data_IF_133460209275
#
_entry.id   IF_133460209275
#
_cell.length_a   1.000
_cell.length_b   1.000
_cell.length_c   1.000
_cell.angle_alpha   90.00
_cell.angle_beta   90.00
_cell.angle_gamma   90.00
#
_symmetry.space_group_name_H-M   'P 1'
#
loop_
_entity.id
_entity.type
_entity.pdbx_description
1 polymer ?
#
# COMPACT_ATOMS: atom_id res chain seq x y z
N UNK A 1 -15.40 -7.21 2.20
CA UNK A 1 -14.03 -7.86 0.92
C UNK A 1 -14.28 -9.30 0.97
N UNK A 2 -13.85 -9.79 2.42
CA UNK A 2 -14.48 -11.71 2.04
C UNK A 2 -15.94 -11.79 2.31
N UNK A 3 -16.98 -11.07 2.13
CA UNK A 3 -18.12 -11.65 2.06
C UNK A 3 -18.07 -11.50 0.55
N UNK A 4 -17.89 -11.31 -0.42
CA UNK A 4 -17.50 -11.30 -1.64
C UNK A 4 -16.39 -12.35 -2.09
N UNK A 5 -15.70 -12.54 -1.60
CA UNK A 5 -14.76 -13.70 -1.88
C UNK A 5 -15.52 -15.02 -1.45
N UNK A 6 -16.47 -15.47 0.03
CA UNK A 6 -17.36 -16.34 0.05
C UNK A 6 -18.47 -16.71 -1.16
N UNK A 7 -18.93 -15.29 -1.59
CA UNK A 7 -20.10 -15.42 -2.55
C UNK A 7 -19.44 -16.03 -4.03
N UNK A 8 -18.45 -15.46 -4.53
CA UNK A 8 -17.77 -16.14 -5.53
C UNK A 8 -16.87 -17.65 -5.20
N UNK A 9 -16.73 -17.97 -4.23
CA UNK A 9 -16.99 -19.57 -3.59
C UNK A 9 -17.71 -20.29 -4.03
N UNK A 10 -18.41 -19.73 -3.32
CA UNK A 10 -19.69 -20.76 -3.55
C UNK A 10 -20.90 -20.44 -4.53
N UNK A 11 -20.96 -19.49 -5.65
CA UNK A 11 -21.05 -19.39 -6.86
C UNK A 11 -20.54 -20.36 -7.69
N UNK A 12 -19.36 -20.75 -8.07
CA UNK A 12 -18.34 -21.31 -8.32
C UNK A 12 -18.96 -22.50 -8.14
N UNK A 13 -19.38 -23.71 -7.08
CA UNK A 13 -19.83 -24.85 -6.95
C UNK A 13 -21.90 -24.82 -7.14
N UNK A 14 -22.21 -23.73 -7.43
CA UNK A 14 -23.46 -23.90 -8.24
C UNK A 14 -23.58 -24.36 -9.66
N UNK A 15 -22.88 -24.06 -10.04
CA UNK A 15 -22.48 -24.08 -11.89
C UNK A 15 -22.81 -25.78 -12.30
N UNK A 16 -23.02 -25.80 -13.28
CA UNK A 16 -23.58 -27.24 -14.25
C UNK A 16 -22.02 -27.69 -14.46
N UNK A 17 -20.80 -27.23 -14.11
CA UNK A 17 -19.51 -27.59 -14.73
C UNK A 17 -18.61 -27.55 -13.29
N UNK A 18 -19.05 -28.54 -12.47
CA UNK A 18 -18.11 -28.51 -11.39
C UNK A 18 -16.46 -28.75 -11.42
N UNK A 19 -15.87 -27.55 -11.26
CA UNK A 19 -14.26 -27.66 -11.38
C UNK A 19 -13.78 -28.19 -10.19
N UNK A 20 -12.51 -29.02 -10.74
CA UNK A 20 -11.49 -30.05 -9.28
C UNK A 20 -11.10 -29.30 -8.41
N UNK A 21 -11.52 -27.67 -7.76
CA UNK A 21 -10.97 -27.06 -7.10
C UNK A 21 -11.22 -27.48 -5.91
N UNK A 22 -10.65 -27.32 -4.67
CA UNK A 22 -10.60 -27.70 -3.24
C UNK A 22 -10.54 -26.57 -2.43
N UNK A 23 -11.17 -25.54 -1.93
CA UNK A 23 -10.60 -24.35 -0.87
C UNK A 23 -10.39 -25.09 0.30
N UNK A 24 -9.58 -24.39 1.07
CA UNK A 24 -8.71 -24.31 2.41
C UNK A 24 -8.76 -23.02 2.89
N UNK A 25 -9.93 -23.10 3.69
CA UNK A 25 -10.76 -21.42 4.50
C UNK A 25 -10.20 -21.23 5.65
N UNK A 26 -9.20 -20.24 6.39
CA UNK A 26 -8.41 -20.04 7.63
C UNK A 26 -9.07 -19.01 7.80
N UNK A 27 -9.95 -19.11 8.98
CA UNK A 27 -10.57 -17.67 9.62
C UNK A 27 -10.78 -17.82 11.20
N UNK A 28 -11.18 -16.64 11.76
CA UNK A 28 -11.67 -16.44 13.08
C UNK A 28 -13.19 -16.97 13.22
N UNK A 29 -13.69 -17.52 14.25
CA UNK A 29 -15.06 -17.80 14.19
C UNK A 29 -15.92 -16.48 13.97
N UNK A 30 -15.75 -15.79 13.55
CA UNK A 30 -16.64 -14.65 13.67
C UNK A 30 -17.95 -15.53 12.98
N UNK A 31 -19.17 -14.90 13.68
CA UNK A 31 -20.93 -15.21 13.30
C UNK A 31 -21.36 -15.28 11.80
N UNK A 32 -21.09 -14.35 11.54
CA UNK A 32 -21.54 -14.31 9.97
C UNK A 32 -20.21 -15.15 9.38
N UNK A 33 -19.38 -15.43 9.73
CA UNK A 33 -18.61 -16.68 8.93
C UNK A 33 -19.02 -18.01 9.19
N UNK A 34 -19.96 -18.24 10.38
CA UNK A 34 -20.37 -19.47 10.90
C UNK A 34 -21.43 -19.52 9.77
N UNK A 35 -22.63 -18.31 9.74
CA UNK A 35 -23.53 -18.89 9.44
C UNK A 35 -23.53 -18.44 7.81
N UNK A 36 -22.90 -17.88 6.86
CA UNK A 36 -22.58 -18.13 5.45
C UNK A 36 -21.97 -20.36 5.25
N UNK A 37 -21.38 -20.51 6.25
CA UNK A 37 -21.23 -21.62 5.89
C UNK A 37 -22.07 -22.78 6.49
N UNK A 38 -23.10 -22.44 7.18
CA UNK A 38 -24.07 -23.39 7.66
C UNK A 38 -25.21 -23.49 6.62
N UNK A 39 -25.05 -22.43 5.41
CA UNK A 39 -26.06 -22.41 4.37
C UNK A 39 -25.35 -23.78 3.29
N UNK A 40 -24.24 -23.97 3.63
CA UNK A 40 -23.33 -24.92 2.43
C UNK A 40 -22.57 -26.66 3.44
N UNK A 41 -23.09 -26.89 4.72
CA UNK A 41 -22.59 -27.62 5.40
C UNK A 41 -22.42 -29.28 5.18
N UNK A 42 -23.24 -29.43 3.39
CA UNK A 42 -22.82 -30.54 3.19
C UNK A 42 -22.18 -30.48 1.64
N UNK A 43 -21.37 -29.46 1.89
CA UNK A 43 -20.39 -29.12 0.94
C UNK A 43 -18.85 -28.28 1.68
N UNK A 44 -19.20 -28.85 2.92
CA UNK A 44 -17.89 -28.08 3.67
C UNK A 44 -17.61 -28.80 4.91
N UNK A 45 -16.34 -28.89 5.07
CA UNK A 45 -15.40 -30.02 6.15
C UNK A 45 -15.40 -28.65 7.11
N UNK A 46 -15.67 -28.48 8.48
CA UNK A 46 -15.28 -27.66 9.23
C UNK A 46 -13.96 -28.33 10.06
N UNK A 47 -13.29 -27.59 10.41
CA UNK A 47 -12.29 -28.10 11.56
C UNK A 47 -12.18 -26.81 12.47
N UNK A 48 -12.45 -27.38 14.24
CA UNK A 48 -12.33 -25.90 14.56
C UNK A 48 -10.85 -25.97 15.31
N UNK A 49 -10.00 -25.45 15.88
CA UNK A 49 -8.67 -25.17 16.34
C UNK A 49 -9.22 -24.36 17.68
N UNK A 50 -9.84 -25.32 18.49
CA UNK A 50 -10.05 -24.75 19.67
C UNK A 50 -9.46 -25.28 20.82
N UNK A 51 -9.78 -25.69 22.22
CA UNK A 51 -9.52 -25.91 23.45
C UNK A 51 -9.37 -27.57 23.00
N UNK A 52 -10.41 -28.03 22.26
CA UNK A 52 -10.79 -29.79 21.94
C UNK A 52 -9.07 -30.45 21.90
N UNK A 53 -8.60 -29.14 21.18
CA UNK A 53 -7.15 -29.59 20.55
C UNK A 53 -6.02 -29.73 21.38
N UNK A 54 -6.18 -29.59 22.87
CA UNK A 54 -5.53 -29.59 23.94
C UNK A 54 -3.82 -28.72 23.94
N UNK A 55 -4.36 -27.19 23.22
CA UNK A 55 -3.15 -26.42 22.86
C UNK A 55 -2.26 -26.50 23.81
N UNK A 56 -2.18 -26.54 25.25
CA UNK A 56 -1.09 -26.97 25.96
C UNK A 56 -0.23 -28.11 25.77
N UNK A 57 -0.72 -28.98 25.60
CA UNK A 57 -0.23 -30.28 25.84
C UNK A 57 0.95 -30.20 24.45
N UNK A 58 0.34 -29.75 23.30
CA UNK A 58 1.06 -29.13 21.66
C UNK A 58 2.21 -28.22 22.59
N UNK A 59 1.85 -27.66 23.28
CA UNK A 59 2.57 -26.24 23.33
C UNK A 59 4.02 -26.73 24.60
N UNK A 60 3.70 -27.47 25.32
CA UNK A 60 4.72 -27.95 26.35
C UNK A 60 5.77 -29.34 25.51
N UNK A 61 5.47 -29.55 24.60
CA UNK A 61 5.85 -30.43 23.55
C UNK A 61 6.54 -29.78 22.87
N UNK A 62 6.27 -28.62 22.30
CA UNK A 62 7.02 -27.70 21.33
C UNK A 62 8.09 -27.16 22.10
N UNK A 63 8.15 -26.41 23.60
CA UNK A 63 8.72 -25.99 24.39
C UNK A 63 10.26 -27.08 24.71
N UNK A 64 9.41 -28.33 25.45
CA UNK A 64 10.47 -29.34 25.43
C UNK A 64 11.62 -29.80 24.19
N UNK A 65 11.01 -29.58 23.25
CA UNK A 65 11.85 -29.85 22.03
C UNK A 65 12.59 -28.47 21.29
N UNK A 66 12.31 -27.27 21.86
CA UNK A 66 12.74 -26.27 21.17
C UNK A 66 13.97 -25.97 22.31
N UNK A 67 13.69 -26.07 23.69
CA UNK A 67 14.88 -26.07 24.49
C UNK A 67 15.70 -27.39 24.64
N UNK A 68 15.62 -28.53 24.10
CA UNK A 68 16.34 -29.60 23.96
C UNK A 68 17.53 -29.20 22.77
N UNK A 69 16.65 -28.86 21.45
CA UNK A 69 17.45 -27.86 20.46
C UNK A 69 18.70 -27.08 20.61
N UNK A 70 17.87 -26.13 21.49
CA UNK A 70 19.17 -24.99 22.22
C UNK A 70 20.68 -25.92 22.91
N UNK A 71 19.96 -26.67 23.81
CA UNK A 71 21.09 -27.90 24.28
C UNK A 71 22.09 -28.50 23.46
N UNK A 72 21.45 -29.16 22.38
CA UNK A 72 22.08 -29.51 21.51
C UNK A 72 22.71 -29.17 20.71
N UNK A 73 22.27 -27.53 19.92
CA UNK A 73 23.05 -26.80 19.15
C UNK A 73 24.72 -26.55 19.27
N UNK A 74 25.77 -26.99 18.27
CA UNK A 74 26.78 -26.74 18.51
C UNK A 74 27.10 -25.36 19.16
N UNK A 75 26.67 -24.11 18.52
CA UNK A 75 26.66 -22.97 18.83
C UNK A 75 26.50 -22.52 20.36
N UNK A 76 26.13 -23.20 21.29
CA UNK A 76 25.94 -23.10 22.52
C UNK A 76 26.96 -23.80 23.52
N UNK A 77 27.96 -24.52 22.52
CA UNK A 77 28.80 -25.49 23.62
C UNK A 77 29.54 -25.31 24.50
N UNK A 78 30.15 -23.83 24.61
CA UNK A 78 30.30 -23.03 25.87
C UNK A 78 30.17 -22.79 26.66
N UNK A 79 27.82 -22.61 26.49
CA UNK A 79 27.17 -22.52 27.32
C UNK A 79 27.08 -23.59 28.56
N UNK A 80 27.52 -22.84 29.95
CA UNK A 80 27.29 -23.74 31.08
C UNK A 80 25.53 -24.04 31.59
N UNK A 81 24.36 -24.64 30.74
CA UNK A 81 23.17 -24.79 31.50
C UNK A 81 23.20 -25.45 32.69
N UNK A 82 22.51 -25.00 33.70
CA UNK A 82 21.98 -25.36 34.59
C UNK A 82 21.30 -27.00 34.51
N UNK A 83 20.78 -27.54 35.25
CA UNK A 83 20.80 -29.24 35.47
C UNK A 83 19.24 -29.08 36.35
N UNK A 84 18.46 -29.58 36.24
CA UNK A 84 17.75 -29.70 34.65
C UNK A 84 17.46 -28.03 34.06
N UNK A 85 17.61 -27.84 32.76
CA UNK A 85 17.71 -26.44 32.13
C UNK A 85 16.78 -26.81 30.88
N UNK A 86 14.90 -26.36 30.48
CA UNK A 86 14.73 -25.30 31.52
C UNK A 86 14.37 -26.24 32.65
N UNK A 87 13.76 -25.94 34.36
CA UNK A 87 13.27 -26.19 35.10
C UNK A 87 12.17 -26.78 34.59
N UNK A 88 11.41 -27.97 34.99
CA UNK A 88 9.69 -28.40 34.74
C UNK A 88 8.61 -27.06 34.80
N UNK A 89 9.21 -26.65 36.02
CA UNK A 89 8.29 -25.30 36.56
C UNK A 89 8.40 -24.04 35.71
N UNK A 90 9.74 -23.99 34.81
CA UNK A 90 10.02 -22.70 33.84
C UNK A 90 8.51 -23.27 32.48
N UNK A 91 8.90 -24.88 32.60
CA UNK A 91 8.47 -24.99 31.02
C UNK A 91 6.75 -25.00 31.38
N UNK A 92 6.45 -25.48 32.61
CA UNK A 92 4.71 -25.38 33.22
C UNK A 92 4.23 -23.85 32.91
N UNK A 93 5.10 -23.18 33.64
CA UNK A 93 4.86 -21.66 33.42
C UNK A 93 4.71 -21.30 32.93
N UNK A 94 5.35 -20.75 31.19
CA UNK A 94 5.08 -21.22 30.11
C UNK A 94 3.93 -21.31 28.96
N UNK A 95 3.94 -22.47 29.73
CA UNK A 95 2.23 -23.09 28.90
C UNK A 95 1.16 -22.34 29.64
N UNK A 96 1.08 -21.88 30.97
CA UNK A 96 -0.40 -21.14 31.56
C UNK A 96 0.02 -20.19 30.67
N UNK A 97 1.03 -19.66 30.85
CA UNK A 97 1.00 -17.81 30.19
C UNK A 97 1.04 -17.88 28.79
N UNK A 98 0.89 -18.81 27.94
CA UNK A 98 0.60 -19.15 26.45
C UNK A 98 -0.83 -18.92 26.14
N UNK A 99 -1.87 -19.37 27.17
CA UNK A 99 -2.76 -19.53 26.94
C UNK A 99 -4.02 -20.20 26.14
N UNK A 100 -2.75 -20.94 25.50
CA UNK A 100 -3.45 -21.71 24.27
C UNK A 100 -2.58 -21.31 22.88
N UNK A 101 -1.96 -20.24 23.14
CA UNK A 101 -1.57 -19.06 22.04
C UNK A 101 -0.06 -19.45 21.47
N UNK A 102 0.22 -20.42 20.70
CA UNK A 102 1.26 -20.83 19.92
C UNK A 102 2.54 -19.26 19.65
N UNK A 103 1.78 -18.39 19.24
CA UNK A 103 2.32 -17.19 18.90
C UNK A 103 3.05 -16.95 19.66
N UNK A 104 2.59 -16.98 20.97
CA UNK A 104 3.32 -16.68 22.58
C UNK A 104 4.64 -17.38 22.77
N UNK A 105 4.49 -18.47 22.66
CA UNK A 105 5.95 -19.38 22.90
C UNK A 105 6.81 -19.54 21.69
N UNK A 106 6.26 -19.01 20.23
CA UNK A 106 7.03 -19.57 18.95
C UNK A 106 7.88 -17.84 19.37
N UNK A 107 7.46 -16.88 18.95
CA UNK A 107 8.12 -15.60 19.68
C UNK A 107 9.53 -15.60 21.15
N UNK A 108 8.66 -16.47 22.10
CA UNK A 108 9.35 -16.36 23.26
C UNK A 108 10.65 -17.57 23.09
N UNK A 109 10.96 -18.40 22.12
CA UNK A 109 11.60 -19.51 21.86
C UNK A 109 12.49 -18.42 21.02
N UNK A 110 12.01 -17.87 20.02
CA UNK A 110 13.10 -16.98 18.51
C UNK A 110 13.88 -15.83 19.96
N UNK A 111 13.22 -15.18 21.15
CA UNK A 111 13.67 -14.25 21.84
C UNK A 111 14.78 -15.25 22.43
N UNK A 112 14.51 -16.20 23.05
CA UNK A 112 15.87 -16.89 23.36
C UNK A 112 17.28 -17.13 22.90
N UNK A 113 16.51 -17.61 21.45
CA UNK A 113 17.41 -17.82 20.37
C UNK A 113 17.99 -17.05 19.94
N UNK A 114 17.98 -15.80 20.46
CA UNK A 114 18.47 -14.70 19.63
C UNK A 114 20.02 -14.43 19.49
N UNK A 115 20.70 -14.07 18.69
CA UNK A 115 21.93 -14.11 17.82
C UNK A 115 22.77 -13.43 19.14
N UNK A 116 24.10 -13.62 19.55
CA UNK A 116 25.32 -13.00 20.00
C UNK A 116 24.55 -12.79 21.52
N UNK A 117 23.55 -13.64 22.31
CA UNK A 117 22.92 -13.46 23.45
C UNK A 117 22.88 -14.78 24.47
N UNK A 118 23.16 -14.98 25.45
CA UNK A 118 22.87 -16.22 26.55
C UNK A 118 21.37 -16.67 26.62
N UNK A 119 21.24 -17.74 25.73
CA UNK A 119 19.65 -18.02 26.38
C UNK A 119 19.43 -18.59 27.74
N UNK A 120 20.17 -18.48 28.24
CA UNK A 120 19.42 -18.75 30.39
C UNK A 120 19.30 -17.58 30.66
N UNK A 121 20.02 -16.08 30.11
CA UNK A 121 20.12 -15.04 30.77
C UNK A 121 18.30 -14.63 29.58
N UNK A 122 18.04 -15.01 28.53
CA UNK A 122 17.51 -14.28 28.10
C UNK A 122 16.01 -15.30 28.39
N UNK A 123 16.23 -16.36 28.84
CA UNK A 123 15.03 -17.06 29.55
C UNK A 123 14.69 -16.23 30.81
N UNK A 124 15.45 -16.55 31.61
CA UNK A 124 15.52 -15.21 33.13
C UNK A 124 14.84 -13.85 32.40
N UNK A 125 15.19 -13.47 31.45
CA UNK A 125 14.68 -12.18 31.13
C UNK A 125 12.61 -12.49 31.38
N UNK A 126 12.62 -13.34 30.48
CA UNK A 126 11.54 -14.35 30.16
C UNK A 126 10.49 -13.95 31.35
N UNK A 127 10.98 -14.86 32.16
CA UNK A 127 10.49 -15.59 33.40
C UNK A 127 10.41 -14.44 34.04
N UNK A 128 10.89 -13.21 34.44
CA UNK A 128 10.80 -12.31 35.33
C UNK A 128 10.15 -11.20 34.90
N UNK A 129 9.75 -11.28 33.72
CA UNK A 129 8.78 -10.34 33.20
C UNK A 129 7.31 -10.75 33.76
N UNK A 130 6.75 -12.51 33.42
CA UNK A 130 5.89 -13.35 33.62
C UNK A 130 5.95 -13.11 35.41
N UNK A 131 6.30 -12.92 35.95
CA UNK A 131 6.76 -13.05 37.58
C UNK A 131 6.11 -12.01 38.60
N UNK A 132 6.64 -10.66 37.75
CA UNK A 132 6.69 -9.24 37.80
C UNK A 132 5.04 -8.99 38.10
N UNK A 133 4.10 -9.78 36.95
CA UNK A 133 3.03 -8.60 36.44
C UNK A 133 2.19 -10.01 37.35
N UNK A 134 2.21 -11.36 37.80
CA UNK A 134 1.34 -12.18 38.37
C UNK A 134 1.05 -11.91 40.08
N UNK A 135 1.87 -10.61 40.11
CA UNK A 135 1.17 -9.79 41.26
C UNK A 135 0.92 -8.38 41.20
N UNK A 136 0.29 -7.99 40.12
CA UNK A 136 -0.25 -6.90 39.38
C UNK A 136 -1.88 -7.20 39.07
N UNK A 137 -1.35 -8.39 38.22
CA UNK A 137 -2.55 -8.38 37.63
C UNK A 137 -3.16 -10.50 37.89
N UNK A 138 -4.90 -9.98 38.72
CA UNK A 138 -6.03 -11.07 38.80
C UNK A 138 -6.87 -10.49 37.90
N UNK A 139 -7.52 -9.98 36.80
CA UNK A 139 -8.64 -9.11 36.12
C UNK A 139 -8.20 -9.25 34.29
N UNK A 140 -7.27 -9.51 34.04
CA UNK A 140 -6.96 -9.21 32.22
C UNK A 140 -6.56 -10.32 31.34
N UNK A 141 -7.23 -9.92 30.06
CA UNK A 141 -7.39 -10.97 28.96
C UNK A 141 -5.98 -11.81 28.71
N UNK A 142 -6.38 -12.71 27.70
CA UNK A 142 -5.42 -13.87 27.09
C UNK A 142 -3.83 -13.14 26.17
N UNK A 143 -4.83 -11.51 25.74
CA UNK A 143 -3.91 -10.59 24.56
C UNK A 143 -3.02 -10.38 25.75
N UNK A 144 -3.20 -10.31 27.14
CA UNK A 144 -2.21 -8.97 28.03
C UNK A 144 -0.73 -9.31 27.64
N UNK A 145 -0.61 -10.98 28.00
CA UNK A 145 0.35 -11.75 28.48
C UNK A 145 1.56 -11.68 27.03
N UNK A 146 0.70 -11.74 26.00
CA UNK A 146 1.25 -12.08 24.68
C UNK A 146 2.05 -10.16 24.25
N UNK A 147 1.00 -9.25 24.83
CA UNK A 147 1.27 -7.66 24.65
C UNK A 147 2.53 -7.58 25.32
N UNK A 148 2.64 -8.48 26.48
CA UNK A 148 3.85 -7.84 27.51
C UNK A 148 5.16 -8.65 27.09
N UNK A 149 4.64 -9.56 26.06
CA UNK A 149 5.88 -10.21 25.52
C UNK A 149 6.53 -9.16 24.31
N UNK A 150 5.17 -8.53 23.59
CA UNK A 150 6.11 -7.56 22.52
C UNK A 150 6.70 -6.29 23.23
N UNK A 151 6.29 -5.82 24.37
CA UNK A 151 6.44 -4.92 25.01
C UNK A 151 8.10 -5.22 25.41
N UNK A 152 8.42 -6.35 26.04
CA UNK A 152 9.53 -6.63 26.21
C UNK A 152 10.20 -7.13 25.22
N UNK A 153 9.90 -7.43 23.92
CA UNK A 153 10.95 -7.66 23.02
C UNK A 153 11.42 -6.60 22.34
N UNK A 154 10.43 -5.10 22.28
CA UNK A 154 10.56 -3.81 21.91
C UNK A 154 11.44 -2.64 23.10
N UNK A 155 11.58 -3.21 24.64
CA UNK A 155 12.24 -2.27 25.04
C UNK A 155 13.43 -3.41 25.36
N UNK A 156 13.73 -4.44 25.01
CA UNK A 156 15.30 -4.94 25.09
C UNK A 156 16.09 -4.43 23.10
N UNK A 157 15.34 -3.56 22.76
CA UNK A 157 16.67 -2.51 22.40
C UNK A 157 16.81 -1.55 22.52
N UNK A 158 18.37 -1.05 22.24
CA UNK A 158 19.32 -0.24 22.99
C UNK A 158 18.20 1.46 22.17
N UNK A 159 17.70 1.14 21.05
CA UNK A 159 16.90 2.18 20.16
C UNK A 159 15.81 2.07 20.38
N UNK A 160 15.65 1.93 21.73
CA UNK A 160 13.57 2.13 22.37
C UNK A 160 13.53 3.66 21.58
N UNK A 161 13.89 4.53 21.17
CA UNK A 161 13.48 5.73 20.88
C UNK A 161 12.71 5.97 19.40
N UNK A 162 12.43 7.48 19.05
CA UNK A 162 11.83 7.74 17.96
C UNK A 162 12.08 7.21 16.77
N UNK A 163 13.61 6.57 16.66
CA UNK A 163 13.98 5.75 15.18
C UNK A 163 13.90 4.61 15.12
N UNK A 164 13.28 3.38 16.14
CA UNK A 164 12.91 2.42 16.23
C UNK A 164 11.18 2.71 15.68
N UNK A 165 10.38 3.54 16.68
CA UNK A 165 9.33 4.00 16.34
C UNK A 165 8.96 4.39 14.52
N UNK A 166 9.74 5.36 13.83
CA UNK A 166 9.91 5.60 12.54
C UNK A 166 9.63 4.64 11.73
N UNK A 167 10.91 3.74 12.21
CA UNK A 167 11.08 2.38 10.99
C UNK A 167 9.80 1.28 11.21
N UNK A 168 9.22 1.27 12.40
CA UNK A 168 8.37 0.36 12.54
C UNK A 168 7.22 0.84 11.70
N UNK A 169 7.04 2.14 11.77
CA UNK A 169 5.73 2.65 11.18
C UNK A 169 5.81 2.47 9.90
N UNK A 170 7.10 2.49 8.79
CA UNK A 170 7.41 2.40 7.64
C UNK A 170 6.86 1.05 7.03
N UNK A 171 7.43 -0.13 7.98
CA UNK A 171 7.22 -1.45 7.99
C UNK A 171 5.75 -1.91 8.05
N UNK A 172 5.14 -1.23 8.88
CA UNK A 172 3.32 -1.79 8.87
C UNK A 172 2.73 -1.30 8.14
N UNK A 173 3.49 0.41 7.86
CA UNK A 173 1.75 1.02 6.72
C UNK A 173 2.68 0.80 5.29
N UNK A 174 3.18 0.33 5.12
CA UNK A 174 3.72 0.35 3.76
C UNK A 174 4.28 -1.01 3.48
N UNK A 175 3.43 -1.63 3.02
CA UNK A 175 4.06 -3.70 2.83
C UNK A 175 5.12 -3.56 1.68
N UNK A 176 5.81 -4.64 2.27
CA UNK A 176 7.20 -5.28 1.56
C UNK A 176 8.10 -4.21 1.30
N UNK A 177 8.25 -3.60 2.47
CA UNK A 177 9.43 -2.42 2.37
C UNK A 177 10.89 -3.40 2.94
N UNK A 178 11.54 -2.52 1.87
CA UNK A 178 13.32 -3.51 2.47
C UNK A 178 13.95 -1.88 3.41
N UNK A 179 14.94 -2.51 4.35
CA UNK A 179 16.07 -1.80 4.85
C UNK A 179 16.78 -0.54 3.76
N UNK A 180 16.62 -0.52 2.59
CA UNK A 180 17.49 0.04 2.23
C UNK A 180 16.48 1.17 1.52
N UNK A 181 15.11 0.64 1.45
CA UNK A 181 14.24 1.91 0.81
C UNK A 181 13.21 2.79 2.45
N UNK A 182 13.39 1.63 3.55
CA UNK A 182 13.33 2.82 4.58
C UNK A 182 14.60 3.77 4.82
N UNK A 183 15.74 3.49 4.97
CA UNK A 183 16.98 4.15 5.06
C UNK A 183 16.89 5.30 4.14
N UNK A 184 16.64 4.91 2.92
CA UNK A 184 16.32 6.45 1.85
C UNK A 184 14.87 7.29 2.41
N UNK A 185 13.67 6.81 2.98
CA UNK A 185 12.27 7.61 3.15
C UNK A 185 12.54 8.18 4.33
N UNK A 186 13.25 7.59 5.45
CA UNK A 186 13.35 8.28 6.39
C UNK A 186 14.80 8.99 6.51
N UNK A 187 15.89 8.97 5.60
CA UNK A 187 17.08 9.79 5.88
C UNK A 187 18.26 9.22 6.36
N UNK A 188 18.37 8.00 6.65
CA UNK A 188 19.08 7.11 7.53
C UNK A 188 20.40 6.71 6.61
N UNK A 189 21.57 6.84 7.54
CA UNK A 189 22.90 5.70 7.04
C UNK A 189 22.54 4.75 6.76
N UNK A 190 23.22 4.07 5.34
CA UNK A 190 22.93 2.67 5.64
C UNK A 190 23.43 1.85 6.83
N UNK A 191 22.62 0.86 7.04
CA UNK A 191 22.63 0.00 7.54
C UNK A 191 22.56 0.41 9.47
N UNK A 192 21.76 1.44 9.12
CA UNK A 192 20.73 1.90 10.64
C UNK A 192 19.70 1.32 11.11
N UNK A 193 19.32 0.84 10.00
CA UNK A 193 17.80 0.22 10.14
C UNK A 193 17.85 -1.39 10.38
N UNK A 194 19.02 -2.31 9.42
CA UNK A 194 19.39 -3.76 10.26
C UNK A 194 20.21 -3.46 12.11
N UNK A 195 21.07 -2.65 12.18
CA UNK A 195 21.13 -2.33 13.77
C UNK A 195 19.56 -2.15 14.75
N UNK A 196 18.89 -0.72 14.24
CA UNK A 196 17.65 -1.00 14.90
C UNK A 196 16.98 -2.11 14.93
N UNK A 197 16.64 -2.84 13.82
CA UNK A 197 15.78 -4.08 14.10
C UNK A 197 16.51 -5.27 14.53
N UNK A 198 17.83 -5.23 14.94
CA UNK A 198 19.19 -6.38 15.81
C UNK A 198 18.00 -7.43 16.37
N UNK A 199 17.38 -6.82 17.26
CA UNK A 199 16.78 -7.31 19.08
C UNK A 199 15.09 -7.52 18.27
N UNK A 200 14.78 -7.15 16.89
CA UNK A 200 13.26 -8.27 16.41
C UNK A 200 13.07 -8.76 15.69
N UNK A 201 14.26 -9.74 15.90
CA UNK A 201 14.36 -11.02 14.61
C UNK A 201 12.91 -12.00 15.49
N UNK A 202 12.60 -12.03 16.53
CA UNK A 202 11.43 -12.80 17.36
C UNK A 202 10.16 -12.20 16.71
N UNK A 203 10.15 -10.84 16.47
CA UNK A 203 9.11 -10.64 15.70
C UNK A 203 8.68 -10.44 14.28
N UNK A 204 10.06 -10.16 13.65
CA UNK A 204 10.30 -9.52 12.34
C UNK A 204 11.51 -10.33 11.76
N UNK A 205 11.21 -10.82 10.48
CA UNK A 205 11.64 -11.47 9.25
C UNK A 205 12.74 -10.14 8.38
N UNK A 206 13.91 -10.47 9.00
CA UNK A 206 14.78 -9.48 8.25
C UNK A 206 16.05 -10.22 7.68
N UNK A 207 15.88 -10.34 6.62
CA UNK A 207 16.69 -11.68 5.59
C UNK A 207 17.81 -10.56 4.89
N UNK A 208 18.06 -9.60 4.58
CA UNK A 208 18.86 -8.86 3.73
C UNK A 208 18.50 -7.66 3.31
N UNK A 209 19.52 -6.77 3.13
CA UNK A 209 19.60 -5.17 2.65
C UNK A 209 18.38 -4.93 1.74
N UNK A 210 18.26 -5.48 0.85
CA UNK A 210 17.27 -5.01 -0.09
C UNK A 210 16.01 -6.29 -0.31
N UNK A 211 16.31 -6.80 1.03
CA UNK A 211 14.98 -7.96 0.86
C UNK A 211 14.08 -7.43 1.64
N UNK A 212 12.88 -7.80 1.60
CA UNK A 212 11.38 -7.31 1.97
C UNK A 212 11.34 -7.50 3.85
N UNK A 213 10.98 -6.74 4.61
CA UNK A 213 11.05 -7.04 6.04
C UNK A 213 9.27 -7.29 6.32
N UNK A 214 9.31 -8.53 6.51
CA UNK A 214 8.16 -9.28 7.26
C UNK A 214 8.02 -9.05 8.37
N UNK A 215 6.25 -8.88 8.52
CA UNK A 215 5.93 -8.88 10.12
C UNK A 215 5.19 -10.71 10.01
N UNK A 216 6.30 -11.52 11.18
CA UNK A 216 5.46 -12.81 11.50
C UNK A 216 3.83 -13.05 11.76
N UNK A 217 3.24 -12.04 12.25
CA UNK A 217 1.84 -12.18 13.18
C UNK A 217 1.20 -10.96 12.91
N UNK A 218 -0.14 -10.50 12.43
CA UNK A 218 -0.89 -9.95 12.12
C UNK A 218 -1.05 -9.50 14.15
N UNK A 219 -1.29 -10.23 14.90
CA UNK A 219 -1.14 -9.19 16.02
C UNK A 219 -0.22 -8.72 16.50
N UNK A 220 1.31 -8.27 16.00
CA UNK A 220 1.97 -7.76 16.32
C UNK A 220 1.47 -6.09 15.40
N UNK A 221 1.18 -5.93 14.28
CA UNK A 221 0.58 -4.97 13.98
C UNK A 221 -0.77 -4.50 14.62
N UNK A 222 -1.39 -5.28 15.19
CA UNK A 222 -2.96 -5.08 15.52
C UNK A 222 -2.50 -4.29 17.29
N UNK A 223 -1.61 -4.96 17.80
CA UNK A 223 -0.33 -4.60 19.03
C UNK A 223 -0.04 -3.16 18.77
N UNK A 224 0.97 -2.74 17.65
CA UNK A 224 1.02 -1.67 17.52
C UNK A 224 0.47 -0.42 16.96
N UNK A 225 -0.62 -0.67 16.32
CA UNK A 225 -2.14 0.45 16.14
C UNK A 225 -3.14 0.56 17.48
N UNK A 226 -2.94 -0.01 18.69
CA UNK A 226 -3.84 -0.12 19.41
C UNK A 226 -3.08 1.25 20.94
N UNK A 227 -3.14 1.78 20.99
CA UNK A 227 -2.54 3.28 22.28
C UNK A 227 -2.42 2.20 23.70
N UNK A 228 -3.74 1.72 24.05
CA UNK A 228 -3.64 0.93 25.27
C UNK A 228 -3.56 0.09 25.46
N UNK A 229 -2.72 -0.99 24.52
CA UNK A 229 -1.73 -2.24 24.34
C UNK A 229 -0.21 -1.69 24.15
N UNK A 230 0.10 -0.99 22.82
CA UNK A 230 1.43 -0.80 22.80
C UNK A 230 2.22 0.22 23.37
N UNK A 231 1.23 1.35 24.51
CA UNK A 231 1.67 2.78 25.23
C UNK A 231 2.65 3.58 24.75
N UNK A 232 3.97 3.42 24.80
CA UNK A 232 5.08 4.56 24.47
C UNK A 232 5.62 3.98 22.50
N UNK A 233 4.94 3.04 22.44
CA UNK A 233 5.03 2.45 21.11
C UNK A 233 3.83 2.68 20.14
N UNK A 234 2.90 3.56 20.53
CA UNK A 234 1.87 3.62 19.88
C UNK A 234 2.19 4.35 18.68
N UNK A 235 1.90 3.49 17.33
CA UNK A 235 1.78 4.34 15.72
C UNK A 235 0.22 4.31 15.71
N UNK A 236 -0.17 5.75 15.83
CA UNK A 236 -1.31 6.40 15.06
C UNK A 236 -1.25 6.64 13.21
N UNK A 237 -1.52 5.06 12.92
CA UNK A 237 -1.38 5.03 11.37
C UNK A 237 -2.20 6.07 10.67
N UNK A 238 -2.87 6.98 10.81
CA UNK A 238 -3.54 8.38 10.21
C UNK A 238 -2.27 9.19 9.99
N UNK A 239 -1.64 9.60 11.31
CA UNK A 239 -0.37 10.75 11.02
C UNK A 239 0.38 10.08 10.52
N UNK A 240 1.40 8.93 11.11
CA UNK A 240 2.16 8.56 10.49
C UNK A 240 2.20 8.50 9.05
N UNK A 241 1.02 7.77 8.60
CA UNK A 241 0.79 7.73 6.79
C UNK A 241 0.76 9.15 6.25
N UNK A 242 0.24 10.31 6.56
CA UNK A 242 0.40 11.68 6.04
C UNK A 242 1.62 12.22 6.50
N UNK A 243 2.33 11.89 7.68
CA UNK A 243 4.00 11.83 8.16
C UNK A 243 5.04 11.90 6.74
N UNK A 244 4.99 10.21 6.36
CA UNK A 244 5.34 9.10 5.79
C UNK A 244 5.07 9.75 3.99
N UNK A 245 3.86 10.15 4.20
CA UNK A 245 3.49 10.78 2.61
C UNK A 245 3.98 12.21 2.44
N UNK A 246 4.24 13.32 3.26
CA UNK A 246 5.15 14.73 3.22
C UNK A 246 6.24 13.94 2.94
N UNK A 247 7.43 13.43 3.57
CA UNK A 247 8.50 12.94 3.63
C UNK A 247 8.76 12.27 2.29
N UNK A 248 8.16 11.46 2.10
CA UNK A 248 8.04 10.91 0.30
C UNK A 248 8.10 12.03 -0.84
N UNK A 249 7.33 12.87 -0.66
CA UNK A 249 6.58 14.01 -1.52
C UNK A 249 7.77 14.50 -1.74
N UNK A 250 8.34 14.95 -0.68
CA UNK A 250 9.40 16.06 -0.34
C UNK A 250 10.60 15.41 -0.89
N UNK A 251 11.24 14.22 -1.00
CA UNK A 251 12.61 13.38 -1.07
C UNK A 251 12.66 13.30 -2.52
N UNK A 252 10.75 12.72 -3.36
CA UNK A 252 10.86 12.92 -4.89
C UNK A 252 10.97 14.39 -5.05
N UNK A 253 10.73 15.28 -4.40
CA UNK A 253 10.86 16.83 -5.18
C UNK A 253 12.04 17.50 -5.22
N UNK A 254 12.87 17.16 -4.00
CA UNK A 254 14.24 17.56 -4.44
C UNK A 254 14.93 16.60 -4.94
N UNK A 255 15.18 15.68 -5.10
CA UNK A 255 15.72 14.51 -6.43
C UNK A 255 15.56 15.00 -8.14
N UNK A 256 13.72 15.22 -7.84
CA UNK A 256 13.93 15.94 -9.21
C UNK A 256 13.76 17.07 -9.52
N UNK A 257 14.94 17.69 -8.80
CA UNK A 257 15.26 19.22 -9.17
C UNK A 257 16.72 18.86 -9.23
N UNK A 258 17.47 17.93 -8.84
CA UNK A 258 18.77 17.73 -8.78
C UNK A 258 19.21 17.13 -10.04
N UNK A 259 18.31 16.09 -10.49
CA UNK A 259 18.19 15.10 -11.59
C UNK A 259 17.30 14.82 -12.52
N UNK A 260 16.69 15.65 -13.51
CA UNK A 260 15.91 15.32 -14.26
C UNK A 260 15.83 13.74 -14.68
N UNK A 261 16.97 13.18 -14.93
CA UNK A 261 17.34 12.03 -15.65
C UNK A 261 17.02 11.15 -14.47
N UNK A 262 16.81 11.38 -13.42
CA UNK A 262 16.77 10.11 -12.35
C UNK A 262 15.36 9.68 -12.61
N UNK A 263 14.28 10.69 -13.19
CA UNK A 263 13.21 9.46 -13.15
C UNK A 263 12.93 8.73 -13.78
N UNK A 264 13.68 8.43 -14.64
CA UNK A 264 14.00 7.32 -15.26
C UNK A 264 14.53 5.94 -14.86
N UNK A 265 15.89 6.31 -14.22
CA UNK A 265 16.71 5.42 -13.62
C UNK A 265 15.73 4.57 -12.46
N UNK A 266 15.28 5.68 -11.72
CA UNK A 266 15.00 5.05 -9.98
C UNK A 266 13.77 4.51 -10.63
N UNK A 267 12.71 4.39 -11.73
CA UNK A 267 12.15 3.21 -12.62
C UNK A 267 12.30 1.92 -11.89
N UNK A 268 14.09 1.68 -12.06
CA UNK A 268 14.20 0.38 -11.67
C UNK A 268 14.44 -0.29 -10.60
N UNK A 269 14.80 0.91 -9.62
CA UNK A 269 15.44 0.47 -8.11
C UNK A 269 13.95 0.75 -7.09
N UNK A 270 13.51 1.52 -7.28
CA UNK A 270 12.07 2.10 -6.39
C UNK A 270 10.49 1.95 -7.09
N UNK A 271 10.48 1.37 -8.46
CA UNK A 271 9.16 1.40 -8.92
C UNK A 271 8.75 0.90 -8.25
N UNK A 272 8.51 -0.31 -7.82
CA UNK A 272 7.55 -1.45 -7.20
C UNK A 272 6.91 -0.53 -5.66
N UNK A 273 7.96 -0.01 -5.04
CA UNK A 273 8.05 0.95 -3.69
C UNK A 273 6.95 2.43 -3.78
N UNK A 274 7.57 3.41 -4.95
CA UNK A 274 6.39 4.14 -5.32
C UNK A 274 5.55 3.74 -6.01
N UNK A 275 5.15 2.52 -6.50
CA UNK A 275 3.28 1.97 -7.08
C UNK A 275 2.94 1.85 -5.58
N UNK A 276 3.46 0.97 -4.79
CA UNK A 276 3.05 0.52 -3.70
C UNK A 276 2.12 1.76 -2.28
N UNK A 277 3.36 2.65 -2.50
CA UNK A 277 2.78 4.27 -1.45
C UNK A 277 1.43 5.01 -2.41
N UNK A 278 1.92 5.22 -3.84
CA UNK A 278 1.30 6.00 -4.42
C UNK A 278 -0.19 5.34 -4.61
N UNK A 279 -0.24 3.71 -4.72
CA UNK A 279 -1.58 2.58 -4.74
C UNK A 279 -2.43 3.09 -3.48
N UNK A 280 -1.10 2.38 -2.47
CA UNK A 280 -1.58 3.02 -0.87
C UNK A 280 -2.34 4.07 -0.73
N UNK A 281 -1.67 4.79 -1.36
CA UNK A 281 -2.90 6.81 -0.86
C UNK A 281 -4.27 6.70 -2.02
N UNK A 282 -3.53 6.55 -3.17
CA UNK A 282 -5.04 6.50 -4.20
C UNK A 282 -6.09 5.98 -3.52
N UNK A 283 -6.19 5.00 -3.04
CA UNK A 283 -7.09 4.11 -2.41
C UNK A 283 -7.50 4.14 -1.28
N UNK A 284 -6.68 5.06 -0.35
CA UNK A 284 -7.78 5.37 0.63
C UNK A 284 -8.60 7.28 0.69
N UNK A 285 -7.35 7.87 -0.57
CA UNK A 285 -8.09 9.36 -0.79
C UNK A 285 -9.54 9.09 -1.03
N UNK A 286 -9.65 8.31 -1.75
CA UNK A 286 -11.14 8.09 -2.66
C UNK A 286 -12.32 7.99 -1.78
N UNK A 287 -11.96 7.58 -0.36
CA UNK A 287 -12.87 7.25 0.46
C UNK A 287 -13.30 8.31 1.42
N UNK A 288 -11.99 9.10 2.12
CA UNK A 288 -11.83 10.32 2.84
C UNK A 288 -11.78 11.70 2.27
N UNK A 289 -12.51 12.07 1.48
CA UNK A 289 -12.50 13.85 1.49
C UNK A 289 -12.89 14.57 2.26
N UNK A 290 -11.58 14.90 2.95
CA UNK A 290 -11.85 15.80 3.98
C UNK A 290 -10.64 15.82 5.26
N UNK A 291 -10.09 15.08 5.13
CA UNK A 291 -9.13 15.14 6.26
C UNK A 291 -7.38 14.60 5.80
N UNK A 292 -7.26 15.40 5.17
CA UNK A 292 -5.85 15.65 4.01
C UNK A 292 -5.33 16.41 5.06
N UNK A 293 -4.19 16.34 5.93
CA UNK A 293 -3.91 17.60 6.09
C UNK A 293 -3.08 18.93 5.44
N UNK A 294 -3.00 20.06 5.64
CA UNK A 294 -2.66 21.00 4.80
C UNK A 294 -1.40 21.22 4.90
N UNK A 295 -0.47 20.62 5.34
CA UNK A 295 0.81 20.47 5.17
C UNK A 295 1.03 19.46 4.29
N UNK A 296 0.18 18.00 4.29
CA UNK A 296 0.61 17.37 3.32
C UNK A 296 0.02 17.73 1.65
N UNK A 297 -0.89 18.41 1.62
CA UNK A 297 -1.65 18.95 0.41
C UNK A 297 -0.46 20.02 -0.30
N UNK A 298 0.15 20.89 0.69
CA UNK A 298 1.14 21.60 0.13
C UNK A 298 2.87 20.96 -0.50
N UNK A 299 2.77 19.68 0.16
CA UNK A 299 4.15 19.08 -0.31
C UNK A 299 3.36 18.17 -1.49
N UNK A 300 2.43 17.83 -1.86
CA UNK A 300 1.83 17.11 -2.84
C UNK A 300 1.33 18.22 -4.13
N UNK A 301 1.28 19.33 -3.52
CA UNK A 301 1.49 20.34 -4.74
C UNK A 301 2.33 20.49 -4.85
N UNK A 302 4.18 20.87 -4.47
CA UNK A 302 5.22 21.23 -4.61
C UNK A 302 5.64 19.88 -5.36
N UNK A 303 5.21 19.04 -5.37
CA UNK A 303 5.55 17.95 -6.38
C UNK A 303 5.23 17.69 -7.78
N UNK A 304 4.10 18.40 -7.07
CA UNK A 304 3.33 18.23 -8.80
C UNK A 304 3.62 19.65 -9.81
N UNK A 305 4.06 20.55 -9.17
CA UNK A 305 4.57 21.45 -9.66
C UNK A 305 5.83 21.06 -9.80
N UNK A 306 6.91 20.69 -9.19
CA UNK A 306 8.21 19.95 -10.38
C UNK A 306 8.11 19.11 -11.18
N UNK A 307 7.35 18.08 -10.79
CA UNK A 307 7.03 16.97 -11.84
C UNK A 307 6.18 17.73 -13.34
N UNK A 308 5.58 18.78 -13.04
CA UNK A 308 4.95 19.43 -14.10
C UNK A 308 6.08 20.08 -15.11
N UNK A 309 7.02 20.99 -14.65
CA UNK A 309 8.32 22.09 -14.68
C UNK A 309 8.87 21.08 -15.33
N UNK A 310 9.44 20.19 -15.32
CA UNK A 310 10.06 18.85 -15.66
C UNK A 310 10.08 18.39 -16.84
N UNK A 311 8.19 17.77 -17.01
CA UNK A 311 7.48 17.78 -18.46
C UNK A 311 7.32 18.39 -19.38
N UNK A 312 7.32 20.08 -18.90
CA UNK A 312 7.04 21.53 -19.43
C UNK A 312 8.85 21.63 -19.89
N UNK A 313 9.64 21.24 -19.74
CA UNK A 313 10.96 21.45 -20.54
C UNK A 313 11.01 20.83 -21.32
N UNK A 314 10.75 19.10 -21.06
CA UNK A 314 11.13 18.23 -22.17
C UNK A 314 10.20 18.64 -23.13
N UNK A 315 8.85 19.10 -23.20
CA UNK A 315 8.03 18.98 -24.33
C UNK A 315 7.58 20.47 -24.72
N UNK A 316 7.77 21.25 -23.99
CA UNK A 316 7.14 22.98 -23.99
C UNK A 316 5.65 22.90 -23.36
N UNK A 317 5.78 24.10 -22.90
CA UNK A 317 4.37 24.17 -22.03
C UNK A 317 3.55 24.25 -22.16
N UNK A 318 3.04 24.92 -23.34
CA UNK A 318 1.59 24.64 -24.47
C UNK A 318 1.46 23.32 -24.85
N UNK A 319 2.46 22.45 -25.12
CA UNK A 319 1.95 21.24 -25.93
C UNK A 319 1.15 20.47 -24.37
N UNK A 320 2.26 20.43 -23.54
CA UNK A 320 1.66 19.66 -21.91
C UNK A 320 0.56 20.48 -21.47
N UNK A 321 0.00 21.02 -21.44
CA UNK A 321 -1.25 21.64 -21.03
C UNK A 321 -2.63 21.22 -22.20
N UNK A 322 -2.21 21.24 -23.50
CA UNK A 322 -2.73 20.36 -24.13
C UNK A 322 -3.35 19.22 -24.11
N UNK A 323 -2.06 17.97 -23.58
CA UNK A 323 -2.47 16.98 -23.86
C UNK A 323 -3.03 16.71 -22.44
N UNK A 324 -2.77 17.23 -20.68
CA UNK A 324 -3.26 17.09 -20.10
C UNK A 324 -4.50 17.50 -20.04
N UNK A 325 -5.36 18.34 -20.70
CA UNK A 325 -6.69 19.25 -20.94
C UNK A 325 -7.50 17.89 -21.61
N UNK A 326 -6.61 17.45 -22.36
CA UNK A 326 -7.61 15.72 -23.02
C UNK A 326 -7.83 14.43 -22.60
N UNK A 327 -6.61 14.70 -21.00
CA UNK A 327 -6.83 12.79 -20.39
C UNK A 327 -7.16 13.92 -19.33
N UNK A 328 -7.95 14.79 -18.19
CA UNK A 328 -7.90 15.01 -17.07
C UNK A 328 -9.47 14.83 -17.46
N UNK A 329 -10.19 15.82 -18.20
CA UNK A 329 -11.67 16.38 -18.09
C UNK A 329 -12.25 14.86 -18.38
N UNK A 330 -12.36 14.04 -19.48
CA UNK A 330 -12.60 12.94 -19.99
C UNK A 330 -12.71 11.65 -18.88
N UNK A 331 -13.95 11.00 -18.53
CA UNK A 331 -14.22 9.47 -17.91
C UNK A 331 -13.95 8.27 -18.32
N UNK A 332 -12.86 8.84 -19.73
CA UNK A 332 -12.69 7.34 -20.34
C UNK A 332 -11.43 7.59 -20.91
N UNK A 333 -10.42 6.40 -20.93
CA UNK A 333 -9.20 6.09 -21.09
C UNK A 333 -8.89 6.43 -22.35
N UNK A 334 -8.39 7.06 -23.30
CA UNK A 334 -8.11 7.57 -24.18
C UNK A 334 -6.42 6.49 -24.89
N UNK A 335 -6.50 6.22 -26.40
CA UNK A 335 -5.96 5.28 -26.66
C UNK A 335 -4.57 6.67 -27.00
N UNK A 336 -3.04 6.39 -27.07
CA UNK A 336 -2.26 7.27 -27.95
C UNK A 336 -2.37 7.93 -29.36
N UNK A 337 -3.09 6.82 -30.35
CA UNK A 337 -3.16 7.42 -31.94
C UNK A 337 -4.31 7.67 -31.20
N UNK A 338 -5.37 7.96 -30.89
CA UNK A 338 -6.80 9.44 -30.64
C UNK A 338 -6.13 10.56 -30.09
N UNK A 339 -4.99 10.70 -28.94
CA UNK A 339 -4.82 11.58 -28.39
C UNK A 339 -3.86 12.90 -29.48
N UNK A 340 -3.31 12.19 -30.07
CA UNK A 340 -2.25 12.25 -31.68
C UNK A 340 -2.87 13.22 -32.83
N UNK A 341 -4.00 12.15 -33.07
CA UNK A 341 -5.09 13.02 -33.94
C UNK A 341 -5.88 13.69 -33.73
N UNK A 342 -6.10 14.18 -32.33
CA UNK A 342 -6.97 15.21 -31.69
C UNK A 342 -6.41 16.50 -31.54
N UNK A 343 -4.87 16.42 -31.01
CA UNK A 343 -4.27 17.13 -30.93
C UNK A 343 -3.33 17.77 -31.85
N UNK A 344 -3.41 17.41 -33.27
CA UNK A 344 -2.11 17.24 -34.70
C UNK A 344 -0.46 16.79 -33.83
N UNK A 345 -0.59 16.08 -32.51
CA UNK A 345 0.86 16.01 -32.50
C UNK A 345 1.35 15.05 -33.41
N UNK A 346 3.29 14.84 -33.58
CA UNK A 346 3.97 13.79 -33.72
C UNK A 346 3.75 12.76 -32.74
N UNK A 347 3.56 11.33 -33.11
CA UNK A 347 3.78 10.47 -32.26
C UNK A 347 4.90 10.28 -30.98
N UNK A 348 5.85 10.89 -31.32
CA UNK A 348 7.38 11.28 -30.87
C UNK A 348 7.46 11.69 -29.82
N UNK A 349 6.76 12.86 -29.89
CA UNK A 349 6.31 14.22 -29.14
C UNK A 349 5.48 13.72 -27.95
N UNK A 350 4.49 12.76 -28.25
CA UNK A 350 3.21 12.47 -27.23
C UNK A 350 3.72 11.34 -26.49
N UNK A 351 4.69 10.65 -27.00
CA UNK A 351 5.52 9.62 -26.35
C UNK A 351 6.52 10.22 -25.60
N UNK A 352 7.50 10.88 -25.96
CA UNK A 352 8.15 11.90 -24.83
C UNK A 352 7.28 12.72 -23.66
N UNK A 353 5.80 13.24 -23.93
CA UNK A 353 5.27 14.15 -22.77
C UNK A 353 4.51 12.56 -22.01
N UNK A 354 4.00 11.76 -22.60
CA UNK A 354 3.40 10.81 -21.98
C UNK A 354 4.70 10.46 -20.99
N UNK A 355 5.96 9.98 -21.17
CA UNK A 355 7.20 9.19 -20.07
C UNK A 355 7.50 10.15 -19.37
N UNK A 356 7.22 11.54 -19.69
CA UNK A 356 7.55 12.76 -18.65
C UNK A 356 6.31 12.86 -17.72
N UNK A 357 5.28 12.47 -18.09
CA UNK A 357 4.04 12.58 -16.69
C UNK A 357 3.83 11.10 -16.26
N UNK A 358 4.50 9.93 -16.54
CA UNK A 358 4.14 8.63 -16.06
C UNK A 358 3.77 8.56 -14.44
N UNK A 359 4.76 9.74 -14.35
CA UNK A 359 4.92 9.51 -12.30
C UNK A 359 3.67 10.37 -11.78
N UNK A 360 2.60 10.77 -12.60
CA UNK A 360 1.45 11.66 -12.26
C UNK A 360 0.42 11.07 -13.29
N UNK A 361 0.61 10.24 -14.02
CA UNK A 361 -0.55 9.67 -14.54
C UNK A 361 -0.22 8.56 -14.89
N UNK A 362 -1.17 7.72 -14.42
CA UNK A 362 -1.02 5.69 -14.62
C UNK A 362 -1.65 5.91 -15.59
N UNK A 363 -0.37 5.19 -16.66
CA UNK A 363 0.04 4.67 -18.12
C UNK A 363 0.24 3.04 -18.26
N UNK A 364 -1.21 2.77 -18.47
CA UNK A 364 -1.40 1.04 -18.48
C UNK A 364 -0.55 0.76 -19.51
N UNK A 365 0.91 0.03 -19.55
CA UNK A 365 1.37 -0.70 -20.50
C UNK A 365 0.52 -2.12 -20.96
N UNK A 366 0.23 -2.38 -21.69
CA UNK A 366 -0.24 -3.67 -22.19
C UNK A 366 0.58 -4.64 -22.71
N UNK A 367 1.56 -5.33 -21.75
CA UNK A 367 2.30 -6.28 -22.03
C UNK A 367 1.49 -7.66 -22.55
N UNK A 368 1.07 -7.74 -23.57
CA UNK A 368 1.03 -9.37 -24.27
C UNK A 368 1.61 -8.39 -25.72
N UNK A 369 3.03 -9.83 -25.37
CA UNK A 369 3.60 -10.42 -26.47
C UNK A 369 2.78 -10.94 -28.33
N UNK A 370 3.25 -9.24 -28.51
CA UNK A 370 3.47 -9.19 -30.14
C UNK A 370 4.82 -8.50 -30.68
N UNK A 371 5.86 -9.28 -31.34
CA UNK A 371 6.94 -8.69 -31.79
C UNK A 371 7.00 -7.21 -32.64
N UNK A 372 6.70 -6.33 -32.54
CA UNK A 372 6.28 -4.96 -33.58
C UNK A 372 5.27 -4.09 -33.38
N UNK A 373 4.65 -4.20 -32.08
CA UNK A 373 4.09 -3.13 -31.80
C UNK A 373 3.46 -2.57 -30.34
N UNK A 374 4.36 -1.90 -30.41
CA UNK A 374 3.66 -1.52 -28.50
C UNK A 374 2.68 -0.41 -28.61
N UNK A 375 1.90 -1.58 -28.39
CA UNK A 375 0.36 -0.98 -27.85
C UNK A 375 0.49 -0.54 -26.66
N UNK A 376 0.51 1.26 -26.19
CA UNK A 376 0.44 1.76 -25.38
C UNK A 376 -1.10 1.95 -25.06
N UNK A 377 -1.73 1.23 -24.19
CA UNK A 377 -3.18 1.30 -24.33
C UNK A 377 -4.05 1.78 -22.80
N UNK A 378 -4.35 2.97 -22.73
CA UNK A 378 -5.63 3.08 -21.53
C UNK A 378 -4.45 4.01 -20.12
N UNK A 379 -4.43 5.28 -20.59
CA UNK A 379 -4.08 6.47 -19.62
C UNK A 379 -5.24 6.48 -19.12
N UNK A 380 -5.27 5.47 -17.89
CA UNK A 380 -6.38 5.55 -16.52
C UNK A 380 -6.19 6.36 -15.42
N UNK A 381 -7.15 6.48 -14.57
CA UNK A 381 -7.37 7.04 -13.59
C UNK A 381 -5.96 8.17 -13.35
N UNK A 382 -6.25 9.27 -13.78
CA UNK A 382 -5.38 10.26 -12.77
C UNK A 382 -5.69 10.40 -11.76
N UNK A 383 -4.53 10.95 -10.67
CA UNK A 383 -5.31 10.99 -8.87
C UNK A 383 -5.69 11.93 -8.78
N UNK A 384 -7.16 11.56 -8.52
CA UNK A 384 -8.19 13.09 -7.71
C UNK A 384 -7.70 14.26 -7.29
N UNK A 385 -6.35 14.09 -6.49
CA UNK A 385 -5.89 15.42 -5.69
C UNK A 385 -5.20 15.73 -6.91
N UNK A 386 -4.84 15.08 -7.93
CA UNK A 386 -3.93 15.94 -9.33
C UNK A 386 -4.93 17.01 -9.77
N UNK A 387 -6.19 16.10 -10.73
CA UNK A 387 -7.40 16.41 -11.07
C UNK A 387 -7.91 17.80 -10.67
N UNK A 388 -7.70 17.73 -8.96
CA UNK A 388 -8.08 19.11 -8.15
C UNK A 388 -6.70 19.92 -8.36
N UNK A 389 -5.83 19.65 -8.23
CA UNK A 389 -4.74 20.37 -8.36
C UNK A 389 -4.55 21.09 -9.56
N UNK A 390 -4.89 20.64 -10.73
CA UNK A 390 -4.57 21.19 -12.16
C UNK A 390 -6.02 22.62 -12.50
N UNK A 391 -7.19 22.28 -11.93
CA UNK A 391 -8.19 23.02 -12.18
C UNK A 391 -8.51 23.93 -10.87
N UNK A 392 -7.09 23.87 -10.08
CA UNK A 392 -7.15 25.15 -8.75
C UNK A 392 -6.19 26.41 -9.04
N UNK A 393 -6.30 27.54 -10.06
CA UNK A 393 -6.13 28.28 -10.19
C UNK A 393 -4.62 28.85 -9.04
N UNK A 394 -5.25 28.77 -7.89
CA UNK A 394 -4.71 29.27 -6.56
C UNK A 394 -3.23 28.46 -6.40
N UNK A 395 -3.33 26.75 -6.70
CA UNK A 395 -2.42 25.78 -6.51
C UNK A 395 -1.85 25.28 -7.46
N UNK A 396 -2.31 25.63 -8.78
CA UNK A 396 -1.49 25.09 -10.02
C UNK A 396 -1.13 26.14 -10.62
N UNK A 397 -1.46 27.32 -10.30
CA UNK A 397 -0.68 28.61 -10.90
C UNK A 397 -0.68 28.75 -12.55
N UNK A 398 0.87 28.53 -12.95
CA UNK A 398 1.49 28.76 -14.40
C UNK A 398 0.63 27.40 -15.10
N UNK A 399 0.99 26.40 -14.34
CA UNK A 399 -0.43 24.65 -14.89
C UNK A 399 -1.69 24.93 -14.80
N UNK A 400 -2.50 26.12 -14.48
CA UNK A 400 -3.84 26.49 -13.99
C UNK A 400 -4.75 26.13 -15.70
N UNK A 401 -5.40 24.77 -15.80
CA UNK A 401 -6.31 24.56 -16.68
C UNK A 401 -7.74 25.42 -16.87
N UNK A 402 -8.14 26.30 -17.50
CA UNK A 402 -9.48 26.28 -17.45
C UNK A 402 -10.64 25.69 -18.10
N UNK A 403 -11.30 24.56 -17.11
CA UNK A 403 -11.73 23.73 -17.55
C UNK A 403 -12.84 23.99 -18.95
N UNK A 404 -14.07 25.49 -18.38
CA UNK A 404 -14.84 25.89 -19.70
C UNK A 404 -13.71 26.12 -21.07
N UNK A 405 -12.83 26.87 -21.12
CA UNK A 405 -12.27 26.90 -21.97
C UNK A 405 -11.25 26.07 -22.81
N UNK A 406 -11.23 24.88 -22.48
CA UNK A 406 -10.17 23.72 -22.69
C UNK A 406 -11.56 22.93 -23.05
N UNK A 407 -12.53 22.68 -22.82
CA UNK A 407 -13.70 21.96 -22.80
C UNK A 407 -14.06 22.67 -24.42
N UNK A 408 -14.38 23.67 -24.57
CA UNK A 408 -14.44 24.90 -25.65
C UNK A 408 -13.94 24.19 -26.83
N UNK A 409 -11.91 24.07 -26.23
CA UNK A 409 -11.39 23.96 -27.38
C UNK A 409 -11.04 22.82 -28.09
N UNK A 410 -11.26 21.27 -27.39
CA UNK A 410 -12.07 20.35 -27.58
C UNK A 410 -12.95 19.58 -28.27
N UNK A 411 -14.05 20.28 -27.89
CA UNK A 411 -15.59 20.83 -28.90
C UNK A 411 -15.19 20.83 -30.18
N UNK A 412 -14.70 22.13 -30.50
CA UNK A 412 -14.10 22.63 -31.68
C UNK A 412 -12.96 21.53 -32.91
N UNK A 413 -12.61 20.97 -31.80
CA UNK A 413 -11.21 20.17 -32.14
C UNK A 413 -11.92 18.88 -33.16
N UNK A 414 -12.94 18.35 -32.02
CA UNK A 414 -13.94 17.17 -31.85
C UNK A 414 -14.94 17.42 -33.27
N UNK A 415 -15.61 18.30 -33.46
CA UNK A 415 -16.26 19.16 -34.94
C UNK A 415 -15.89 18.98 -36.18
N UNK A 416 -14.41 19.75 -36.23
CA UNK A 416 -13.59 19.52 -36.93
C UNK A 416 -13.07 18.48 -37.44
N UNK A 417 -12.63 17.22 -36.80
CA UNK A 417 -12.89 16.32 -37.40
C UNK A 417 -13.63 15.25 -37.59
N UNK A 418 -14.96 15.36 -36.76
CA UNK A 418 -16.36 15.09 -37.22
C UNK A 418 -16.71 15.57 -38.79
N UNK A 419 -16.42 16.62 -39.05
CA UNK A 419 -16.61 17.33 -40.70
C UNK A 419 -15.95 16.35 -41.41
N UNK A 420 -14.57 15.94 -41.17
CA UNK A 420 -13.79 15.19 -41.83
C UNK A 420 -14.46 13.75 -42.05
N UNK A 421 -14.38 13.28 -41.00
CA UNK A 421 -15.07 12.20 -40.69
C UNK A 421 -16.05 11.63 -39.92
N UNK A 422 -17.78 11.95 -40.40
CA UNK A 422 -18.30 11.46 -39.28
C UNK A 422 -19.06 10.52 -38.95
N UNK A 423 -18.28 9.36 -38.67
CA UNK A 423 -18.78 8.25 -38.71
C UNK A 423 -17.72 7.50 -37.43
N UNK A 424 -16.64 8.60 -36.94
CA UNK A 424 -16.12 8.43 -35.59
C UNK A 424 -16.59 8.46 -34.34
N UNK A 425 -17.45 6.88 -33.62
CA UNK A 425 -17.75 7.11 -32.49
C UNK A 425 -16.56 7.53 -31.01
N UNK A 426 -16.00 7.30 -31.10
CA UNK A 426 -14.81 7.70 -29.92
C UNK A 426 -14.51 9.62 -30.17
N UNK A 427 -14.40 10.23 -31.31
CA UNK A 427 -15.15 11.96 -30.92
C UNK A 427 -16.52 12.07 -30.83
N UNK A 428 -17.35 11.24 -30.89
CA UNK A 428 -18.67 11.59 -30.57
C UNK A 428 -19.22 11.44 -29.06
N UNK A 429 -18.11 10.31 -28.19
CA UNK A 429 -18.43 10.11 -26.84
C UNK A 429 -17.40 10.96 -26.49
N UNK A 430 -16.88 11.23 -26.57
CA UNK A 430 -15.54 12.49 -26.16
C UNK A 430 -16.27 13.56 -26.22
N UNK A 431 -17.14 14.32 -27.18
CA UNK A 431 -18.15 15.47 -27.45
C UNK A 431 -18.84 15.72 -26.18
N UNK A 432 -19.89 14.39 -26.14
CA UNK A 432 -20.77 14.09 -25.68
C UNK A 432 -20.52 14.12 -23.85
N UNK A 433 -19.08 13.69 -23.75
CA UNK A 433 -18.40 13.81 -22.22
C UNK A 433 -18.29 14.91 -21.65
N UNK A 434 -17.84 15.62 -22.51
CA UNK A 434 -17.58 17.52 -21.68
C UNK A 434 -18.91 18.47 -22.07
N UNK A 435 -20.29 18.03 -22.60
CA UNK A 435 -21.10 18.83 -22.87
C UNK A 435 -21.74 19.49 -21.89
N UNK A 436 -21.58 19.03 -20.46
CA UNK A 436 -21.68 19.64 -19.52
C UNK A 436 -21.21 20.96 -19.49
N UNK A 437 -19.69 20.72 -19.72
CA UNK A 437 -18.47 21.46 -18.93
C UNK A 437 -18.49 23.05 -20.39
N UNK A 438 -19.11 22.55 -21.67
CA UNK A 438 -19.07 23.41 -23.06
C UNK A 438 -20.39 24.75 -22.27
N UNK A 439 -21.41 23.70 -21.93
CA UNK A 439 -22.83 24.37 -21.55
C UNK A 439 -22.57 25.25 -20.05
N UNK A 440 -21.73 24.81 -19.18
CA UNK A 440 -21.35 25.97 -18.37
C UNK A 440 -20.35 27.29 -18.70
N UNK A 441 -19.46 27.22 -19.88
CA UNK A 441 -18.89 28.28 -20.67
C UNK A 441 -19.55 28.87 -21.62
N UNK A 442 -21.15 28.81 -21.85
CA UNK A 442 -22.04 29.76 -22.53
C UNK A 442 -21.39 31.25 -23.13
N UNK A 443 -21.15 31.94 -21.92
CA UNK A 443 -21.06 33.18 -22.43
C UNK A 443 -19.64 33.44 -23.19
N UNK A 444 -19.07 32.51 -23.42
CA UNK A 444 -17.94 32.58 -24.48
C UNK A 444 -17.56 31.37 -25.40
N UNK A 445 -18.90 31.28 -26.01
CA UNK A 445 -18.49 30.44 -26.98
C UNK A 445 -18.39 30.83 -28.59
N UNK A 446 -17.70 30.61 -29.44
CA UNK A 446 -17.41 31.24 -30.42
C UNK A 446 -18.64 31.06 -31.60
N UNK A 447 -19.05 31.30 -32.27
CA UNK A 447 -20.09 31.42 -33.13
C UNK A 447 -20.01 30.31 -34.00
N UNK A 448 -18.98 30.00 -34.06
CA UNK A 448 -18.60 28.21 -35.16
C UNK A 448 -19.31 27.10 -34.37
N UNK A 449 -19.24 27.50 -33.43
CA UNK A 449 -19.33 26.35 -31.91
C UNK A 449 -21.05 25.78 -31.75
N UNK A 450 -21.54 27.09 -31.82
CA UNK A 450 -22.85 27.61 -31.71
C UNK A 450 -23.89 27.09 -33.02
N UNK A 451 -23.14 27.27 -34.05
CA UNK A 451 -24.06 26.85 -35.54
C UNK A 451 -23.67 25.27 -35.82
N UNK A 452 -22.92 24.74 -35.22
CA UNK A 452 -22.62 23.41 -35.10
C UNK A 452 -23.48 22.51 -34.19
N UNK A 453 -23.21 23.22 -32.99
CA UNK A 453 -24.83 22.31 -32.10
C UNK A 453 -25.79 22.54 -32.25
N UNK A 454 -26.29 23.62 -33.23
CA UNK A 454 -27.80 23.81 -34.10
C UNK A 454 -27.97 22.50 -34.80
N UNK A 455 -26.76 22.56 -35.99
CA UNK A 455 -26.97 22.05 -36.55
C UNK A 455 -27.10 20.25 -36.35
N UNK A 456 -25.77 20.07 -35.17
CA UNK A 456 -26.03 18.58 -34.83
C UNK A 456 -27.29 17.95 -33.95
N UNK A 457 -28.33 18.76 -33.21
CA UNK A 457 -28.83 18.52 -32.85
C UNK A 457 -30.45 18.20 -33.68
N UNK A 458 -30.15 19.48 -35.43
CA UNK A 458 -31.06 19.14 -35.94
C UNK A 458 -30.89 17.81 -37.20
N UNK A 459 -29.30 16.93 -36.57
CA UNK A 459 -29.50 15.72 -36.95
C UNK A 459 -29.70 14.71 -36.53
N UNK A 460 -29.80 14.92 -35.20
CA UNK A 460 -30.22 14.01 -33.88
C UNK A 460 -31.73 13.17 -34.79
N UNK A 461 -31.39 11.73 -35.03
CA UNK A 461 -33.05 11.06 -34.82
C UNK A 461 -33.81 10.73 -33.51
N UNK A 462 -35.19 11.55 -33.85
CA UNK A 462 -36.04 11.68 -32.62
C UNK A 462 -35.93 9.99 -31.90
#
# INVERSE_FOLDING_TARGET
MQRRVLSVIFSTYQQPYHYPIRFLICSRPESWIRQEFSCFSDLTKHIELDDSFRPQYDIELYLNQQFQEIREDPSYSQVVFPNPWPSPHHVWLLVQKADGQFIFVITAMKFVKMEYTLPTDQLCIILNTICNLSSISSIYSSFDDLDQLYLMVLRANPDCDKRLLSILAVITIVPDSSPAFIELLLGLSPGMVAQTLCAMHSVLNVCGWEDDIGVYHQSFTDFLFSQARSREFYIDFLMWKDSLACQWTRLLTERCRDDPELLRTTRSAYSSSLRKLVQCWSNDCLYRVGRISSALMSEVDAFYHVALSISAELVGHKMLLQILAVILPSRGPYSPGFIQLLLGLQREDLDRALQAMDTIIHINSCSDRQPGFQCISLVDSTHYTFRDFVFSRSRSKEFFIEKCYHSNFLALKCLRLLQMDPTRHDLRVLFMGNWAHICTGIDNLSAELLFEICRMELAAPS
#
